data_IF_430829377395
#
_entry.id   IF_430829377395
#
_cell.length_a   1.000
_cell.length_b   1.000
_cell.length_c   1.000
_cell.angle_alpha   90.00
_cell.angle_beta   90.00
_cell.angle_gamma   90.00
#
_symmetry.space_group_name_H-M   'P 1'
#
loop_
_entity.id
_entity.type
_entity.pdbx_description
1 polymer ?
#
# COMPACT_ATOMS: atom_id res chain seq x y z
N UNK A 1 -2.82 58.00 -13.35
CA UNK A 1 -2.31 57.48 -11.76
C UNK A 1 -2.65 56.17 -11.89
N UNK A 2 -1.71 55.14 -12.10
CA UNK A 2 -0.95 55.04 -10.79
C UNK A 2 -1.20 54.21 -9.42
N UNK A 3 -0.97 53.34 -8.49
CA UNK A 3 -0.08 52.18 -9.06
C UNK A 3 -0.22 51.23 -8.05
N UNK A 4 -0.02 49.71 -8.57
CA UNK A 4 0.60 49.59 -7.10
C UNK A 4 0.89 48.07 -7.44
N UNK A 5 2.05 47.69 -7.70
CA UNK A 5 2.37 45.77 -7.42
C UNK A 5 2.90 45.85 -6.01
N UNK A 6 2.98 44.25 -5.67
CA UNK A 6 3.96 44.04 -5.33
C UNK A 6 4.92 42.33 -5.97
N UNK A 7 5.86 42.91 -5.84
CA UNK A 7 7.25 41.70 -6.43
C UNK A 7 7.20 40.19 -5.18
N UNK A 8 7.98 39.27 -6.03
CA UNK A 8 8.50 38.24 -5.33
C UNK A 8 9.03 37.32 -6.37
N UNK A 9 10.20 37.68 -6.42
CA UNK A 9 11.40 36.31 -6.84
C UNK A 9 11.29 35.19 -7.39
N UNK A 10 11.86 34.74 -8.72
CA UNK A 10 13.04 33.60 -8.74
C UNK A 10 13.44 33.60 -10.06
N UNK A 11 14.49 33.58 -9.99
CA UNK A 11 15.78 32.85 -10.16
C UNK A 11 16.44 32.72 -11.47
N UNK A 12 17.01 33.48 -12.10
CA UNK A 12 18.30 32.81 -13.49
C UNK A 12 18.58 31.92 -12.96
N UNK A 13 18.94 30.02 -13.61
CA UNK A 13 19.55 29.21 -13.89
C UNK A 13 20.38 28.98 -14.54
N UNK A 14 21.42 29.17 -15.57
CA UNK A 14 22.08 28.96 -16.64
C UNK A 14 21.84 27.67 -17.37
N UNK A 15 22.10 27.91 -18.81
CA UNK A 15 21.66 27.36 -19.83
C UNK A 15 23.46 26.84 -19.76
N UNK A 16 23.77 25.62 -19.92
CA UNK A 16 24.94 25.28 -20.61
C UNK A 16 24.61 23.86 -21.52
N UNK A 17 24.43 23.80 -22.39
CA UNK A 17 24.62 23.31 -23.74
C UNK A 17 26.10 22.68 -23.96
N UNK A 18 26.16 21.30 -24.07
CA UNK A 18 27.51 20.56 -24.67
C UNK A 18 27.63 19.21 -25.09
N UNK A 19 27.15 19.08 -26.44
CA UNK A 19 27.27 18.01 -27.00
C UNK A 19 28.60 18.05 -27.31
N UNK A 20 29.02 17.00 -27.62
CA UNK A 20 30.45 16.57 -27.72
C UNK A 20 30.63 15.20 -28.59
N UNK A 21 31.03 14.87 -29.37
CA UNK A 21 31.09 13.44 -29.95
C UNK A 21 32.44 13.49 -30.26
N UNK A 22 33.37 12.61 -29.80
CA UNK A 22 34.40 11.81 -30.69
C UNK A 22 34.97 10.49 -30.73
N UNK A 23 34.96 9.95 -31.71
CA UNK A 23 35.31 7.99 -32.35
C UNK A 23 36.71 7.67 -32.17
N UNK A 24 36.62 6.03 -31.56
CA UNK A 24 37.59 5.13 -32.61
C UNK A 24 39.10 5.28 -32.79
N UNK A 25 39.71 4.71 -32.05
CA UNK A 25 41.02 3.92 -33.04
C UNK A 25 42.07 3.33 -32.04
N UNK A 26 42.85 2.36 -31.46
CA UNK A 26 43.46 1.29 -32.26
C UNK A 26 45.04 0.92 -31.75
N UNK A 27 44.95 -0.35 -31.87
CA UNK A 27 46.50 -0.89 -31.51
C UNK A 27 47.29 -0.60 -30.78
N UNK A 28 47.56 -1.86 -29.64
CA UNK A 28 49.24 -2.49 -30.14
C UNK A 28 49.07 -4.02 -29.58
N UNK A 29 49.71 -4.73 -30.58
CA UNK A 29 50.34 -5.65 -30.34
C UNK A 29 51.61 -5.73 -30.16
N UNK A 30 52.51 -6.69 -29.22
CA UNK A 30 53.80 -6.96 -28.80
C UNK A 30 53.68 -8.00 -28.16
N UNK A 31 54.27 -8.81 -28.86
CA UNK A 31 55.21 -10.40 -28.62
C UNK A 31 55.97 -10.28 -27.74
N UNK A 32 55.62 -11.67 -26.49
CA UNK A 32 56.67 -11.90 -25.69
C UNK A 32 56.26 -13.00 -24.65
N UNK A 33 57.20 -14.37 -25.29
CA UNK A 33 56.91 -15.46 -25.01
C UNK A 33 56.97 -16.08 -23.89
N UNK A 34 56.63 -16.59 -22.76
CA UNK A 34 57.05 -17.55 -21.33
C UNK A 34 56.05 -17.76 -20.50
N UNK A 35 55.78 -19.05 -20.88
CA UNK A 35 55.45 -20.18 -19.78
C UNK A 35 56.61 -20.65 -19.05
N UNK A 36 56.73 -20.84 -18.11
CA UNK A 36 55.66 -22.20 -17.13
C UNK A 36 55.49 -21.63 -15.73
N UNK A 37 54.17 -22.26 -15.18
CA UNK A 37 54.37 -23.26 -13.89
C UNK A 37 54.73 -22.25 -12.55
N UNK A 38 53.35 -21.63 -12.03
CA UNK A 38 53.62 -21.95 -10.13
C UNK A 38 52.21 -22.21 -9.66
N UNK A 39 51.21 -23.06 -9.23
CA UNK A 39 50.64 -23.19 -8.14
C UNK A 39 50.59 -21.87 -7.29
N UNK A 40 49.46 -21.62 -7.31
CA UNK A 40 49.10 -20.80 -5.90
C UNK A 40 47.52 -20.64 -6.06
N UNK A 41 46.72 -21.66 -5.17
CA UNK A 41 45.04 -21.44 -4.60
C UNK A 41 45.10 -20.65 -3.54
N UNK A 42 43.56 -19.45 -4.60
CA UNK A 42 42.99 -19.37 -3.60
C UNK A 42 41.97 -19.97 -3.08
N UNK A 43 41.21 -19.48 -1.71
CA UNK A 43 41.21 -20.28 -0.14
C UNK A 43 39.34 -20.32 -0.73
N UNK A 44 39.23 -21.56 0.01
CA UNK A 44 37.62 -22.51 0.28
C UNK A 44 36.67 -21.69 0.61
N UNK A 45 36.03 -21.90 -0.77
CA UNK A 45 34.25 -21.36 -0.48
C UNK A 45 34.26 -22.58 0.47
N UNK A 46 34.28 -22.24 2.45
CA UNK A 46 33.09 -22.65 3.29
C UNK A 46 31.83 -21.95 2.95
N UNK A 47 30.99 -22.62 2.10
CA UNK A 47 29.28 -22.84 2.61
C UNK A 47 29.47 -23.26 4.38
N UNK A 48 28.45 -22.53 4.92
CA UNK A 48 28.41 -22.92 5.73
C UNK A 48 27.05 -23.94 5.71
N UNK A 49 26.80 -25.00 6.61
CA UNK A 49 26.21 -26.21 6.41
C UNK A 49 25.00 -25.75 6.22
N UNK A 50 24.09 -26.08 4.93
CA UNK A 50 22.67 -25.92 5.35
C UNK A 50 22.39 -27.27 5.65
N UNK A 51 21.85 -27.33 7.16
CA UNK A 51 21.25 -28.05 8.19
C UNK A 51 20.15 -27.69 7.70
N UNK A 52 19.34 -27.93 6.79
CA UNK A 52 17.95 -28.13 6.32
C UNK A 52 17.09 -29.40 6.92
N UNK A 53 16.73 -29.07 8.14
CA UNK A 53 16.29 -29.99 9.11
C UNK A 53 14.67 -30.00 8.94
N UNK A 54 14.39 -31.31 8.56
CA UNK A 54 12.81 -31.67 8.12
C UNK A 54 12.29 -31.55 8.64
N UNK A 55 10.95 -30.16 8.17
CA UNK A 55 9.91 -29.92 9.22
C UNK A 55 9.37 -30.90 9.83
N UNK A 56 9.46 -32.07 10.92
CA UNK A 56 9.50 -33.01 11.73
C UNK A 56 7.98 -32.72 12.12
N UNK A 57 7.08 -33.96 12.82
CA UNK A 57 5.90 -33.42 13.33
C UNK A 57 5.53 -32.39 13.64
N UNK A 58 6.61 -32.18 15.00
CA UNK A 58 6.87 -31.45 16.04
C UNK A 58 6.65 -29.71 15.40
N UNK A 59 7.26 -29.43 14.63
CA UNK A 59 6.80 -28.48 14.03
C UNK A 59 5.49 -28.36 13.11
N UNK A 60 5.04 -29.24 12.83
CA UNK A 60 3.09 -29.23 12.19
C UNK A 60 2.30 -28.93 13.47
N UNK A 61 2.83 -29.95 14.42
CA UNK A 61 2.35 -29.36 16.12
C UNK A 61 2.45 -28.00 17.04
N UNK A 62 3.13 -27.42 16.07
CA UNK A 62 3.33 -26.14 16.59
C UNK A 62 2.43 -24.91 15.70
N UNK A 63 1.75 -25.28 14.66
CA UNK A 63 0.20 -24.96 14.53
C UNK A 63 -0.98 -25.16 15.20
N UNK A 64 -0.50 -24.62 16.39
CA UNK A 64 -1.23 -24.71 17.92
C UNK A 64 -2.17 -23.54 18.31
N UNK A 65 -2.45 -23.10 17.48
CA UNK A 65 -3.71 -22.11 17.50
C UNK A 65 -4.94 -21.78 16.57
N UNK A 66 -6.17 -22.44 16.79
CA UNK A 66 -7.18 -21.99 15.87
C UNK A 66 -7.10 -21.01 15.72
N UNK A 67 -7.34 -19.93 14.39
CA UNK A 67 -7.20 -18.95 14.36
C UNK A 67 -8.94 -18.31 15.75
N UNK A 68 -8.59 -17.58 16.42
CA UNK A 68 -9.86 -16.97 17.35
C UNK A 68 -10.69 -16.71 16.09
N UNK A 69 -12.43 -17.29 16.49
CA UNK A 69 -13.21 -17.32 15.45
C UNK A 69 -13.39 -15.68 15.48
N UNK A 70 -13.96 -15.76 14.15
CA UNK A 70 -14.57 -14.11 13.94
C UNK A 70 -15.56 -13.68 14.91
N UNK A 71 -15.62 -12.33 15.04
CA UNK A 71 -16.72 -11.62 15.29
C UNK A 71 -18.11 -12.10 15.31
N UNK A 72 -18.92 -12.90 15.75
CA UNK A 72 -20.27 -12.97 15.92
C UNK A 72 -21.23 -12.29 15.11
N UNK A 73 -22.19 -12.38 14.39
CA UNK A 73 -23.07 -11.86 13.89
C UNK A 73 -23.26 -11.96 12.39
N UNK A 74 -24.35 -11.59 11.47
CA UNK A 74 -23.87 -11.35 10.20
C UNK A 74 -23.21 -9.61 10.23
N UNK A 75 -22.23 -8.99 9.46
CA UNK A 75 -21.81 -8.05 9.54
C UNK A 75 -22.91 -6.89 8.63
N UNK A 76 -23.48 -6.01 9.57
CA UNK A 76 -24.38 -5.14 9.16
C UNK A 76 -23.77 -3.88 8.59
N UNK A 77 -23.94 -3.19 7.75
CA UNK A 77 -23.87 -1.47 7.73
C UNK A 77 -24.28 -0.58 8.85
N UNK A 78 -23.63 0.06 8.58
CA UNK A 78 -24.20 1.40 9.65
C UNK A 78 -25.07 2.14 9.17
N UNK A 79 -25.84 2.34 10.32
CA UNK A 79 -27.30 3.38 10.41
C UNK A 79 -26.85 4.25 9.09
N UNK A 80 -27.70 4.45 8.28
CA UNK A 80 -27.49 6.01 7.23
C UNK A 80 -26.79 5.77 6.45
N UNK A 81 -25.73 4.61 6.01
CA UNK A 81 -24.87 4.81 5.07
C UNK A 81 -25.26 4.71 3.57
N UNK A 82 -25.02 6.06 2.69
CA UNK A 82 -25.60 6.27 1.85
C UNK A 82 -24.92 5.35 0.45
N UNK A 83 -25.12 4.09 0.32
CA UNK A 83 -24.47 3.25 -0.72
C UNK A 83 -24.27 4.25 -2.30
N UNK A 84 -25.21 5.31 -2.39
CA UNK A 84 -25.05 5.96 -3.78
C UNK A 84 -24.16 7.02 -3.84
N UNK A 85 -23.28 7.55 -2.70
CA UNK A 85 -22.19 8.66 -2.29
C UNK A 85 -21.15 7.94 -2.10
N UNK A 86 -20.35 7.71 -3.01
CA UNK A 86 -18.57 7.35 -2.77
C UNK A 86 -18.04 7.60 -1.45
N UNK A 87 -18.22 9.15 -1.07
CA UNK A 87 -18.03 9.53 0.09
C UNK A 87 -18.15 9.02 1.80
N UNK A 88 -19.67 9.22 1.36
CA UNK A 88 -20.58 8.01 2.25
C UNK A 88 -19.84 6.95 2.80
N UNK A 89 -19.75 6.13 1.48
CA UNK A 89 -19.22 4.84 2.18
C UNK A 89 -17.71 4.30 1.72
N UNK A 90 -16.80 5.43 1.32
CA UNK A 90 -15.09 5.66 1.86
C UNK A 90 -15.79 5.86 3.34
N UNK A 91 -16.01 6.57 4.44
CA UNK A 91 -16.01 7.35 5.73
C UNK A 91 -16.89 6.29 6.31
N UNK A 92 -17.37 5.12 6.02
CA UNK A 92 -18.15 4.15 6.86
C UNK A 92 -17.19 2.81 6.70
N UNK A 93 -16.85 3.06 5.84
CA UNK A 93 -15.56 1.82 5.30
C UNK A 93 -14.28 2.20 6.66
N UNK A 94 -13.55 3.65 6.61
CA UNK A 94 -12.61 3.62 7.18
C UNK A 94 -12.87 3.58 8.15
N UNK A 95 -13.98 4.17 9.11
CA UNK A 95 -14.43 4.05 10.31
C UNK A 95 -14.47 2.58 10.77
N UNK A 96 -15.34 1.64 10.03
CA UNK A 96 -15.08 0.19 9.94
C UNK A 96 -13.75 -0.89 10.20
N UNK A 97 -12.89 -0.24 9.47
CA UNK A 97 -11.62 -0.76 8.85
C UNK A 97 -10.52 -0.48 10.10
N UNK A 98 -10.75 0.43 10.68
CA UNK A 98 -9.80 1.08 11.88
C UNK A 98 -9.85 1.24 12.96
N UNK A 99 -11.41 0.46 13.51
CA UNK A 99 -11.83 0.94 14.63
C UNK A 99 -11.60 -0.48 15.12
N UNK A 100 -11.03 -0.78 16.33
CA UNK A 100 -11.03 -2.20 17.25
C UNK A 100 -11.37 -2.12 18.44
N UNK A 101 -12.09 -2.68 19.13
CA UNK A 101 -12.12 -3.09 20.55
C UNK A 101 -11.12 -3.85 20.58
N UNK A 102 -10.39 -3.82 22.49
CA UNK A 102 -9.27 -4.91 22.60
C UNK A 102 -9.91 -6.20 22.30
N UNK A 103 -10.74 -6.77 22.41
CA UNK A 103 -10.87 -8.27 22.42
C UNK A 103 -10.75 -8.66 20.65
N UNK A 104 -10.67 -7.71 19.54
CA UNK A 104 -10.85 -7.95 18.47
C UNK A 104 -9.39 -7.98 17.93
N UNK A 105 -8.49 -7.69 18.62
CA UNK A 105 -6.56 -7.71 18.37
C UNK A 105 -6.55 -8.60 17.18
N UNK A 106 -5.86 -9.32 16.53
CA UNK A 106 -5.71 -9.74 16.03
C UNK A 106 -6.64 -11.11 15.12
N UNK A 107 -7.84 -10.40 14.94
CA UNK A 107 -9.30 -11.24 15.26
C UNK A 107 -9.59 -10.98 13.01
N UNK A 108 -9.51 -11.40 12.35
CA UNK A 108 -10.54 -10.97 11.16
C UNK A 108 -11.82 -10.13 11.68
N UNK A 109 -11.63 -8.47 10.65
CA UNK A 109 -12.27 -7.51 10.79
C UNK A 109 -13.65 -7.89 10.15
N UNK A 110 -14.35 -8.17 10.55
CA UNK A 110 -15.77 -8.70 9.49
C UNK A 110 -16.94 -7.28 9.18
N UNK A 111 -16.35 -6.48 9.98
CA UNK A 111 -18.08 -5.11 10.01
C UNK A 111 -17.53 -4.41 8.58
N UNK A 112 -16.43 -4.12 7.93
CA UNK A 112 -15.31 -4.13 6.57
C UNK A 112 -16.74 -4.62 5.53
N UNK A 113 -17.24 -5.80 5.46
CA UNK A 113 -17.72 -6.84 4.38
C UNK A 113 -19.11 -6.35 3.56
N UNK A 114 -20.00 -5.55 4.17
CA UNK A 114 -20.86 -4.49 3.90
C UNK A 114 -20.46 -3.76 2.64
N UNK A 115 -19.27 -3.39 2.85
CA UNK A 115 -18.59 -2.24 2.09
C UNK A 115 -18.03 -2.94 1.31
N UNK A 116 -17.11 -3.99 1.21
CA UNK A 116 -16.82 -4.92 0.15
C UNK A 116 -17.26 -4.52 -1.07
N UNK A 117 -16.38 -4.83 -2.16
CA UNK A 117 -17.30 -5.08 -3.75
C UNK A 117 -16.85 -6.43 -3.75
N UNK A 118 -17.77 -7.37 -4.53
CA UNK A 118 -17.77 -8.80 -4.66
C UNK A 118 -16.15 -9.05 -5.08
N UNK A 119 -15.31 -8.45 -6.05
CA UNK A 119 -14.38 -8.82 -6.36
C UNK A 119 -13.00 -8.55 -5.55
N UNK A 120 -13.62 -8.16 -4.01
CA UNK A 120 -12.33 -7.65 -3.29
C UNK A 120 -11.67 -8.97 -2.53
N UNK A 121 -10.72 -9.06 -2.52
CA UNK A 121 -9.74 -10.92 -2.10
C UNK A 121 -10.26 -11.00 -0.93
N UNK A 122 -10.82 -9.30 -0.26
CA UNK A 122 -11.34 -9.27 1.82
C UNK A 122 -12.76 -10.19 1.53
N UNK A 123 -13.12 -9.84 0.39
CA UNK A 123 -14.81 -10.20 1.13
C UNK A 123 -15.41 -11.59 1.01
N UNK A 124 -14.55 -12.43 1.39
CA UNK A 124 -15.05 -13.70 2.03
C UNK A 124 -14.42 -13.79 3.29
N UNK A 125 -13.32 -13.13 3.81
CA UNK A 125 -13.02 -13.32 4.62
C UNK A 125 -12.89 -12.46 6.04
N UNK A 126 -13.00 -11.00 5.25
CA UNK A 126 -12.80 -9.38 6.20
C UNK A 126 -11.43 -9.26 5.60
N UNK A 127 -11.07 -7.98 6.41
CA UNK A 127 -9.65 -7.45 6.67
C UNK A 127 -9.15 -8.10 7.54
N UNK A 128 -7.50 -8.04 7.93
CA UNK A 128 -7.03 -8.09 9.16
C UNK A 128 -6.82 -7.50 10.38
N UNK A 129 -7.52 -7.29 11.35
CA UNK A 129 -7.60 -6.25 12.56
C UNK A 129 -5.76 -6.11 12.83
N UNK A 130 -5.34 -4.58 12.82
CA UNK A 130 -3.59 -4.95 12.71
C UNK A 130 -3.92 -3.81 14.47
N UNK A 131 -3.23 -4.09 15.25
CA UNK A 131 -2.31 -3.75 16.34
C UNK A 131 -3.07 -2.80 17.18
N UNK A 132 -3.80 -1.75 17.08
CA UNK A 132 -3.82 -0.67 18.05
C UNK A 132 -6.08 -0.03 18.44
N UNK A 133 -6.19 -0.24 19.66
CA UNK A 133 -7.33 -0.60 19.81
C UNK A 133 -8.09 1.03 20.13
N UNK A 134 -9.40 1.06 19.99
CA UNK A 134 -9.93 2.47 19.99
C UNK A 134 -10.65 3.09 18.60
N UNK A 135 -11.47 3.93 18.83
CA UNK A 135 -12.33 4.59 17.56
C UNK A 135 -11.36 5.43 16.72
N UNK A 136 -11.58 4.85 15.12
CA UNK A 136 -11.22 5.69 13.74
C UNK A 136 -12.42 6.45 14.03
N UNK A 137 -11.82 7.72 13.46
CA UNK A 137 -13.20 9.11 13.26
C UNK A 137 -12.55 10.03 12.14
N UNK A 138 -13.19 9.59 10.82
CA UNK A 138 -13.13 10.24 9.71
C UNK A 138 -13.49 11.67 9.91
N UNK A 139 -12.44 12.35 9.44
CA UNK A 139 -12.70 14.04 9.54
C UNK A 139 -12.95 14.90 8.23
N UNK A 140 -12.15 14.22 6.96
CA UNK A 140 -12.82 14.82 5.80
C UNK A 140 -12.63 13.40 4.76
N UNK A 141 -13.50 13.45 3.75
CA UNK A 141 -13.40 12.28 2.80
C UNK A 141 -13.52 13.56 1.18
N UNK A 142 -12.46 13.60 0.78
CA UNK A 142 -11.86 13.71 -0.67
C UNK A 142 -11.84 13.44 -2.16
N UNK A 143 -12.25 13.52 -3.21
CA UNK A 143 -12.30 12.57 -4.15
C UNK A 143 -10.65 13.09 -4.86
N UNK A 144 -10.14 12.11 -4.77
CA UNK A 144 -8.75 12.56 -5.40
C UNK A 144 -8.14 11.74 -6.49
N UNK A 145 -8.93 10.82 -7.19
CA UNK A 145 -8.63 9.91 -8.78
C UNK A 145 -10.02 9.71 -8.87
N UNK A 146 -10.06 10.50 -10.51
CA UNK A 146 -11.25 10.15 -11.39
C UNK A 146 -12.43 10.90 -11.10
N UNK A 147 -13.55 10.67 -11.90
CA UNK A 147 -14.45 11.53 -11.44
C UNK A 147 -16.17 10.33 -10.94
N UNK A 148 -16.83 10.92 -9.90
CA UNK A 148 -18.45 10.15 -9.92
C UNK A 148 -19.17 9.51 -11.12
N UNK A 149 -19.06 10.30 -11.68
CA UNK A 149 -19.69 9.85 -13.36
C UNK A 149 -18.91 8.52 -13.91
N UNK A 150 -17.59 8.67 -13.46
CA UNK A 150 -16.92 7.05 -13.69
C UNK A 150 -17.86 6.18 -13.29
N UNK A 151 -17.40 4.84 -13.57
CA UNK A 151 -17.80 3.79 -12.60
C UNK A 151 -16.58 3.31 -11.78
N UNK A 152 -15.38 4.06 -11.08
CA UNK A 152 -14.59 3.96 -10.47
C UNK A 152 -14.27 5.15 -9.70
N UNK A 153 -13.62 5.31 -8.83
CA UNK A 153 -13.33 7.00 -7.84
C UNK A 153 -12.19 6.37 -6.89
N UNK A 154 -11.27 6.97 -6.87
CA UNK A 154 -10.30 7.13 -5.34
C UNK A 154 -10.46 8.15 -4.82
N UNK A 155 -10.80 8.15 -3.16
CA UNK A 155 -10.93 8.69 -2.32
C UNK A 155 -9.99 9.08 -1.34
N UNK A 156 -9.64 10.10 -0.97
CA UNK A 156 -8.44 10.80 0.10
C UNK A 156 -9.22 10.80 1.44
N UNK A 157 -9.20 9.82 2.65
CA UNK A 157 -10.05 9.89 3.45
C UNK A 157 -8.77 10.51 4.44
N UNK A 158 -9.23 11.28 5.88
CA UNK A 158 -8.32 12.07 6.16
C UNK A 158 -9.06 11.72 7.67
N UNK A 159 -8.17 11.25 8.84
CA UNK A 159 -8.82 10.79 9.80
C UNK A 159 -8.12 10.73 11.46
N UNK A 160 -8.34 10.45 12.19
CA UNK A 160 -7.85 10.02 13.80
C UNK A 160 -8.08 8.73 14.37
N UNK A 161 -7.12 8.18 14.17
CA UNK A 161 -6.93 6.69 15.37
C UNK A 161 -7.20 6.87 16.90
N UNK A 162 -7.74 5.67 16.81
CA UNK A 162 -8.03 5.46 18.36
C UNK A 162 -7.08 6.40 19.35
N UNK A 163 -5.51 6.44 19.35
CA UNK A 163 -4.47 6.96 19.66
C UNK A 163 -4.57 8.25 19.69
N UNK A 164 -4.88 9.12 18.78
CA UNK A 164 -4.97 10.49 18.35
C UNK A 164 -4.26 10.83 17.47
N UNK A 165 -3.86 9.80 16.90
CA UNK A 165 -2.29 9.97 16.01
C UNK A 165 -3.95 10.50 14.32
N UNK A 166 -3.22 11.92 13.75
CA UNK A 166 -3.43 11.63 12.18
C UNK A 166 -3.38 11.10 11.11
N UNK A 167 -4.22 10.14 10.49
CA UNK A 167 -3.56 9.15 9.16
C UNK A 167 -4.69 9.60 8.44
N UNK A 168 -4.09 9.58 7.12
CA UNK A 168 -4.34 9.61 5.56
C UNK A 168 -4.63 8.49 4.84
N UNK A 169 -5.86 7.72 4.51
CA UNK A 169 -5.67 6.51 3.74
C UNK A 169 -6.54 7.28 2.07
N UNK A 170 -6.32 5.78 1.28
CA UNK A 170 -6.90 6.03 -0.23
C UNK A 170 -7.38 4.96 -0.53
N UNK A 171 -8.94 5.12 -0.49
CA UNK A 171 -10.09 4.03 -1.05
C UNK A 171 -10.20 3.86 -2.36
N UNK A 172 -10.28 3.05 -3.24
CA UNK A 172 -10.56 2.84 -4.40
C UNK A 172 -12.47 2.39 -4.65
N UNK A 173 -13.28 2.71 -4.64
CA UNK A 173 -14.46 2.86 -5.15
C UNK A 173 -14.93 2.16 -6.33
N UNK A 174 -15.85 1.58 -6.76
CA UNK A 174 -16.01 0.86 -8.17
C UNK A 174 -17.78 0.45 -7.89
N UNK A 175 -18.76 1.73 -8.92
CA UNK A 175 -19.87 1.55 -8.66
C UNK A 175 -20.36 0.14 -9.40
N UNK A 176 -21.43 -0.54 -8.45
CA UNK A 176 -21.83 -2.18 -9.04
C UNK A 176 -23.14 -1.63 -10.18
N UNK A 177 -23.33 -2.67 -10.89
CA UNK A 177 -24.59 -2.46 -11.56
C UNK A 177 -25.57 -1.99 -10.88
N UNK A 178 -26.31 -2.50 -9.60
CA UNK A 178 -27.27 -2.18 -9.14
C UNK A 178 -27.43 -0.57 -8.69
N UNK A 179 -26.02 0.16 -8.75
CA UNK A 179 -26.24 1.46 -8.56
C UNK A 179 -25.45 2.33 -7.08
N UNK A 180 -25.18 1.02 -6.74
CA UNK A 180 -24.40 1.36 -5.19
C UNK A 180 -22.48 1.66 -5.67
N UNK A 181 -21.85 2.23 -4.45
CA UNK A 181 -20.53 2.65 -4.37
C UNK A 181 -19.74 1.30 -3.45
N UNK A 182 -18.74 0.24 -3.78
CA UNK A 182 -18.50 -0.61 -2.79
C UNK A 182 -16.94 -0.57 -3.05
N UNK A 183 -15.96 -1.14 -2.21
CA UNK A 183 -14.53 -1.20 -1.65
C UNK A 183 -14.35 -2.33 -2.60
N UNK A 184 -13.13 -1.83 -3.63
CA UNK A 184 -12.34 -2.60 -4.45
C UNK A 184 -10.74 -2.48 -3.68
N UNK A 185 -9.98 -2.04 -3.07
CA UNK A 185 -8.94 -1.58 -2.10
C UNK A 185 -8.66 -0.44 -1.34
N UNK A 186 -8.03 -0.74 -0.62
CA UNK A 186 -7.54 0.54 -0.04
C UNK A 186 -5.66 0.38 -0.05
N UNK A 187 -5.44 1.86 0.07
CA UNK A 187 -4.02 2.38 -0.04
C UNK A 187 -3.41 2.69 1.28
N UNK A 188 -2.02 3.31 1.56
CA UNK A 188 -1.93 4.09 1.96
C UNK A 188 -1.39 5.06 1.26
N UNK A 189 -0.86 5.16 0.58
CA UNK A 189 -0.67 6.26 -0.96
C UNK A 189 -1.07 5.62 -2.41
N UNK A 190 -1.56 6.83 -2.58
CA UNK A 190 -1.61 6.97 -4.16
C UNK A 190 0.05 6.67 -4.90
N UNK A 191 -0.18 5.47 -6.20
CA UNK A 191 1.37 5.05 -7.05
C UNK A 191 0.93 6.48 -7.65
N UNK A 192 2.24 6.91 -8.46
CA UNK A 192 2.88 7.48 -9.50
C UNK A 192 1.36 7.66 -10.50
N UNK A 193 1.49 6.26 -10.84
CA UNK A 193 0.58 5.85 -11.76
C UNK A 193 -1.14 6.04 -11.99
N UNK A 194 -1.32 6.33 -10.79
CA UNK A 194 -2.72 6.69 -10.26
C UNK A 194 -3.41 7.91 -10.23
N UNK A 195 -2.75 8.95 -10.73
CA UNK A 195 -2.25 9.91 -10.69
C UNK A 195 -3.07 10.70 -12.22
#
# INVERSE_FOLDING_TARGET
>A
MAAGSPRGVLLAVLAAGGLLLVSVLIDRDTNGEQAPVATSAPPSLQSPPATEEPVGPAARSAIGETPPAPLSGAPTAAAGTNFADPRSVARVYVEAAHSAAPDEIGRANRRVLPYLAPENPDNPRGSLVVEATGKAVVISVEVAVGNEEQSAVTTKSTWRSGDGRLRETFVTLRRQPDGRWLVRAEMAQLQPADR
#
